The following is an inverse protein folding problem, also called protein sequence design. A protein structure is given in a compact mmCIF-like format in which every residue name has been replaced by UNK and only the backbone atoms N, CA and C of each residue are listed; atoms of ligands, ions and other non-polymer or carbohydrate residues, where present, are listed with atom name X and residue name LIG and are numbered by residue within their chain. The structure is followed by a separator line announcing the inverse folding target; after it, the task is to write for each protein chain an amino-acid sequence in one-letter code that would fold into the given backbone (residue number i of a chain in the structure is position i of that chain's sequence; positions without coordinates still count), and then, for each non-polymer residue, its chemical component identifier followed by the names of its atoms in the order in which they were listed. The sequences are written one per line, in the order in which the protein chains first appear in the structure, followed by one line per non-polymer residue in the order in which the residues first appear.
data_IF_301765117431
#
_entry.id   IF_301765117431
#
_cell.length_a   1.000
_cell.length_b   1.000
_cell.length_c   1.000
_cell.angle_alpha   90.00
_cell.angle_beta   90.00
_cell.angle_gamma   90.00
#
_symmetry.space_group_name_H-M   'P 1'
#
loop_
_entity.id
_entity.type
_entity.pdbx_description
1 polymer ?
#
# COMPACT_ATOMS: atom_id res chain seq x y z
N UNK A 1 -14.17 -5.83 -9.52
CA UNK A 1 -13.88 -4.78 -8.74
C UNK A 1 -12.61 -4.58 -9.26
N UNK A 2 -12.35 -2.51 -8.90
CA UNK A 2 -10.81 -2.02 -9.99
C UNK A 2 -10.10 -2.54 -9.13
N UNK A 3 -9.21 -3.53 -9.44
CA UNK A 3 -7.67 -3.76 -8.72
C UNK A 3 -6.55 -4.44 -9.81
N UNK A 4 -5.79 -3.81 -9.49
CA UNK A 4 -4.43 -4.19 -10.20
C UNK A 4 -3.07 -5.12 -9.16
N UNK A 5 -2.86 -5.82 -9.97
CA UNK A 5 -1.85 -6.67 -9.63
C UNK A 5 -0.67 -6.23 -9.69
N UNK A 6 0.21 -5.77 -8.51
CA UNK A 6 1.78 -4.64 -8.48
C UNK A 6 2.28 -6.28 -8.76
N UNK A 7 2.34 -7.23 -7.46
CA UNK A 7 3.16 -8.31 -7.48
C UNK A 7 2.47 -9.34 -7.83
N UNK A 8 3.06 -10.86 -7.22
CA UNK A 8 2.14 -11.81 -6.97
C UNK A 8 1.03 -11.61 -5.93
N UNK A 9 2.15 -11.02 -4.81
CA UNK A 9 1.70 -10.73 -3.37
C UNK A 9 1.22 -9.02 -3.25
N UNK A 10 1.07 -8.52 -4.00
CA UNK A 10 0.91 -6.86 -3.67
C UNK A 10 -0.23 -6.23 -4.84
N UNK A 11 -1.05 -5.91 -4.28
CA UNK A 11 -2.41 -5.35 -5.23
C UNK A 11 -2.61 -3.74 -4.92
N UNK A 12 -3.46 -3.10 -5.42
CA UNK A 12 -3.66 -1.67 -5.39
C UNK A 12 -5.31 -1.90 -5.54
N UNK A 13 -5.54 -0.98 -5.06
CA UNK A 13 -7.15 -1.28 -5.71
C UNK A 13 -8.06 0.92 -5.44
N UNK A 14 -9.31 0.62 -5.89
CA UNK A 14 -9.68 1.86 -5.48
C UNK A 14 -10.65 1.54 -4.43
N UNK A 15 -11.28 2.21 -3.24
CA UNK A 15 -12.36 1.85 -2.45
C UNK A 15 -12.97 0.55 -2.92
N UNK A 16 -13.19 -0.39 -2.14
CA UNK A 16 -13.38 -1.67 -2.60
C UNK A 16 -15.02 -1.48 -1.46
N UNK A 17 -15.87 -2.69 -1.68
CA UNK A 17 -17.26 -3.25 -1.01
C UNK A 17 -17.11 -4.19 -0.14
N UNK A 18 -17.73 -4.53 0.84
CA UNK A 18 -17.91 -5.98 1.39
C UNK A 18 -17.94 -6.81 0.52
N UNK A 19 -18.84 -6.67 -0.67
CA UNK A 19 -19.01 -8.14 -1.66
C UNK A 19 -17.78 -8.45 -2.57
N UNK A 20 -16.99 -7.47 -2.58
CA UNK A 20 -15.63 -7.81 -2.99
C UNK A 20 -14.56 -8.80 -2.03
N UNK A 21 -15.11 -9.25 -1.47
CA UNK A 21 -14.17 -10.10 -0.24
C UNK A 21 -14.03 -11.32 -0.60
N UNK A 22 -15.40 -11.92 -1.44
CA UNK A 22 -14.47 -13.05 -2.36
C UNK A 22 -13.64 -13.63 -3.10
N UNK A 23 -13.74 -12.29 -3.89
CA UNK A 23 -12.64 -12.14 -5.27
C UNK A 23 -11.58 -11.60 -4.40
N UNK A 24 -11.03 -10.80 -3.48
CA UNK A 24 -9.41 -11.10 -2.63
C UNK A 24 -9.12 -12.02 -2.49
N UNK A 25 -10.17 -12.82 -1.30
CA UNK A 25 -9.73 -14.07 -1.02
C UNK A 25 -9.33 -15.03 -2.20
N UNK A 26 -9.62 -15.28 -3.29
CA UNK A 26 -9.38 -16.19 -4.20
C UNK A 26 -8.32 -15.74 -4.45
N UNK A 27 -7.93 -14.32 -4.75
CA UNK A 27 -6.55 -13.92 -5.06
C UNK A 27 -5.71 -14.00 -3.82
N UNK A 28 -5.53 -14.92 -3.47
CA UNK A 28 -4.60 -15.10 -1.76
C UNK A 28 -5.00 -13.76 -0.59
N UNK A 29 -5.25 -12.54 -1.08
CA UNK A 29 -5.48 -11.62 -0.03
C UNK A 29 -5.93 -11.96 0.73
N UNK A 30 -4.75 -11.73 2.60
CA UNK A 30 -6.11 -11.39 3.75
C UNK A 30 -5.50 -10.59 4.93
N UNK A 31 -4.20 -9.91 4.01
CA UNK A 31 -4.35 -8.18 4.66
C UNK A 31 -5.01 -7.14 4.05
N UNK A 32 -5.72 -6.49 4.39
CA UNK A 32 -6.42 -5.08 3.83
C UNK A 32 -5.80 -4.01 4.32
N UNK A 33 -4.75 -3.29 3.43
CA UNK A 33 -4.79 -1.91 4.30
C UNK A 33 -5.45 -0.38 3.47
N UNK A 34 -6.25 -0.17 4.63
CA UNK A 34 -7.37 0.78 4.32
C UNK A 34 -6.74 2.35 4.25
N UNK A 35 -6.45 3.33 3.83
CA UNK A 35 -5.91 4.35 3.67
C UNK A 35 -6.86 5.56 3.82
N UNK A 36 -8.27 5.54 3.63
CA UNK A 36 -8.83 6.34 3.75
C UNK A 36 -9.56 6.75 5.26
N UNK A 37 -10.30 7.62 5.51
CA UNK A 37 -10.34 8.31 6.77
C UNK A 37 -12.24 8.04 7.13
N UNK A 38 -12.01 6.63 6.61
CA UNK A 38 -13.42 5.56 6.59
C UNK A 38 -13.45 4.32 6.89
N UNK A 39 -13.80 3.90 7.73
CA UNK A 39 -13.80 2.40 8.42
C UNK A 39 -13.92 1.60 7.03
N UNK A 40 -13.02 0.75 7.23
CA UNK A 40 -12.83 -0.41 6.12
C UNK A 40 -14.53 -1.15 6.50
N UNK A 41 -15.17 -1.43 5.58
CA UNK A 41 -16.10 -2.49 5.41
C UNK A 41 -15.89 -3.56 5.67
N UNK A 42 -17.57 -3.60 6.33
CA UNK A 42 -16.65 -4.98 7.44
C UNK A 42 -17.18 -6.70 7.03
N UNK A 43 -17.10 -6.72 5.55
CA UNK A 43 -16.80 -7.90 4.85
C UNK A 43 -15.17 -7.90 4.14
N UNK A 44 -14.56 -6.85 4.65
CA UNK A 44 -13.23 -6.77 4.04
C UNK A 44 -12.26 -6.83 5.71
N UNK A 45 -12.76 -6.75 6.87
CA UNK A 45 -12.44 -7.21 8.32
C UNK A 45 -12.73 -8.29 8.90
N UNK A 46 -13.46 -9.10 8.34
CA UNK A 46 -14.09 -10.36 8.40
C UNK A 46 -13.33 -11.45 7.96
N UNK A 47 -13.00 -12.64 8.96
CA UNK A 47 -12.11 -13.71 8.84
C UNK A 47 -12.62 -14.22 7.28
N UNK A 48 -11.65 -14.77 6.14
CA UNK A 48 -9.99 -15.07 6.88
C UNK A 48 -9.75 -13.68 5.89
N UNK A 49 -10.26 -12.52 6.02
CA UNK A 49 -9.58 -11.39 5.68
C UNK A 49 -9.55 -10.79 7.08
N UNK A 50 -8.22 -9.69 7.17
CA UNK A 50 -8.19 -8.38 8.00
C UNK A 50 -7.54 -7.53 7.72
N UNK A 51 -7.43 -6.21 8.31
CA UNK A 51 -8.03 -5.20 7.99
C UNK A 51 -6.79 -4.60 8.79
N UNK A 52 -5.63 -3.47 8.44
CA UNK A 52 -5.11 -2.40 9.14
C UNK A 52 -5.58 -1.29 8.73
N UNK A 53 -5.97 -0.28 9.63
CA UNK A 53 -6.63 1.15 9.10
C UNK A 53 -5.35 2.11 9.33
N UNK A 54 -5.18 2.86 8.32
CA UNK A 54 -4.11 3.67 8.80
C UNK A 54 -4.62 5.19 7.72
N UNK A 55 -5.63 5.84 8.27
CA UNK A 55 -6.44 6.77 7.47
C UNK A 55 -5.53 7.98 7.36
N UNK A 56 -5.44 8.83 6.10
CA UNK A 56 -4.76 10.23 5.82
C UNK A 56 -5.44 10.83 4.50
N UNK A 57 -5.16 12.05 4.47
CA UNK A 57 -5.51 12.99 3.68
C UNK A 57 -5.31 12.82 2.53
N UNK A 58 -5.94 12.94 1.33
CA UNK A 58 -4.96 13.01 -0.13
C UNK A 58 -4.79 14.67 0.01
N UNK A 59 -3.67 15.09 0.28
CA UNK A 59 -3.87 16.34 0.12
C UNK A 59 -2.16 16.57 -0.11
N UNK A 60 -2.01 17.79 -0.93
CA UNK A 60 -0.22 18.57 -1.49
C UNK A 60 -0.14 19.44 -0.26
N UNK A 61 -0.91 19.66 0.43
CA UNK A 61 -0.48 20.39 1.83
C UNK A 61 -0.02 19.24 3.05
N UNK A 62 -0.58 18.08 2.93
CA UNK A 62 -0.31 17.53 4.21
C UNK A 62 -0.11 15.83 3.43
N UNK A 63 1.24 15.28 3.43
CA UNK A 63 2.07 14.58 2.33
C UNK A 63 2.06 13.51 3.79
N UNK A 64 2.12 12.02 3.36
CA UNK A 64 2.11 11.38 4.02
C UNK A 64 3.02 11.18 5.06
N UNK A 65 2.99 11.32 6.42
CA UNK A 65 4.50 10.56 6.52
C UNK A 65 4.92 9.90 6.59
N UNK A 66 5.90 9.95 6.83
CA UNK A 66 7.25 8.12 7.39
C UNK A 66 6.87 7.50 7.89
N UNK A 67 6.25 7.53 9.54
CA UNK A 67 5.71 6.76 10.28
C UNK A 67 4.31 6.24 9.90
N UNK A 68 3.92 6.36 8.83
CA UNK A 68 2.66 6.35 8.51
C UNK A 68 2.55 4.88 7.47
N UNK A 69 4.06 4.99 6.75
CA UNK A 69 4.44 4.18 5.71
C UNK A 69 5.37 2.93 6.24
N UNK A 70 5.83 3.15 6.90
CA UNK A 70 6.70 2.39 7.76
C UNK A 70 5.60 1.53 8.83
N UNK A 71 4.49 1.80 9.25
CA UNK A 71 3.64 0.62 10.04
C UNK A 71 3.15 -0.06 9.25
N UNK A 72 2.46 0.74 7.59
CA UNK A 72 1.61 0.02 6.65
C UNK A 72 2.58 -1.12 5.82
N UNK A 73 4.26 -0.79 5.49
CA UNK A 73 5.08 -1.55 5.79
C UNK A 73 5.50 -2.94 6.42
N UNK A 74 5.78 -2.51 7.35
CA UNK A 74 5.85 -3.52 8.37
C UNK A 74 4.75 -4.67 8.53
N UNK A 75 3.48 -4.46 8.48
CA UNK A 75 2.29 -4.99 8.91
C UNK A 75 2.10 -5.87 7.68
N UNK A 76 2.79 -5.02 6.01
CA UNK A 76 2.57 -5.94 5.18
C UNK A 76 4.04 -6.67 4.83
N UNK A 77 4.96 -6.87 5.25
CA UNK A 77 6.11 -8.10 4.93
C UNK A 77 5.69 -8.84 6.03
N UNK A 78 5.51 -8.45 6.86
CA UNK A 78 4.88 -10.13 7.98
C UNK A 78 3.50 -10.45 7.17
N UNK A 79 2.54 -10.12 6.87
CA UNK A 79 1.73 -10.68 6.01
C UNK A 79 2.67 -11.68 4.90
N UNK A 80 3.33 -11.54 4.21
CA UNK A 80 3.80 -11.53 2.67
C UNK A 80 4.83 -12.97 3.66
N UNK A 81 5.47 -12.35 4.76
CA UNK A 81 6.78 -13.66 5.07
C UNK A 81 5.46 -14.43 5.75
N UNK A 82 4.14 -15.08 5.24
CA UNK A 82 3.49 -16.11 6.36
C UNK A 82 3.02 -16.52 4.35
N UNK A 83 3.48 -16.19 3.66
CA UNK A 83 2.60 -16.11 1.99
C UNK A 83 1.41 -15.64 1.86
N UNK A 84 0.68 -14.63 2.65
CA UNK A 84 -0.40 -14.32 2.38
C UNK A 84 -0.19 -12.82 1.29
N UNK A 85 -1.24 -12.46 0.46
CA UNK A 85 -0.79 -11.24 0.13
C UNK A 85 -1.84 -9.97 0.40
N UNK A 86 -1.27 -9.06 -0.03
CA UNK A 86 -1.83 -7.36 1.00
C UNK A 86 -2.63 -7.08 -0.30
N UNK A 87 -3.69 -6.03 0.14
CA UNK A 87 -4.32 -5.12 -0.74
C UNK A 87 -4.07 -3.88 -0.32
N UNK A 88 -3.93 -3.14 -0.94
CA UNK A 88 -3.96 -1.54 -0.37
C UNK A 88 -5.07 -0.76 -0.92
N UNK A 89 -5.81 -0.12 -0.29
CA UNK A 89 -6.78 0.48 -1.41
C UNK A 89 -6.93 2.18 -0.61
N UNK A 90 -6.97 3.29 -1.30
CA UNK A 90 -7.56 4.37 -1.11
C UNK A 90 -8.76 4.76 -1.64
N UNK A 91 -9.52 5.79 -1.86
CA UNK A 91 -10.15 6.14 -2.63
C UNK A 91 -10.66 5.99 -4.11
N UNK A 92 -9.28 6.31 -4.68
CA UNK A 92 -9.43 5.78 -6.43
C UNK A 92 -8.16 5.08 -6.43
N UNK A 93 -7.05 4.89 -5.37
CA UNK A 93 -5.74 4.19 -5.84
C UNK A 93 -4.62 4.46 -7.15
N UNK A 94 -4.93 5.80 -6.78
CA UNK A 94 -4.01 6.85 -7.38
C UNK A 94 -2.90 7.22 -6.61
N UNK A 95 -3.03 7.86 -5.58
CA UNK A 95 -2.18 8.42 -4.44
C UNK A 95 -1.62 8.13 -3.36
N UNK A 96 -2.30 7.66 -2.25
CA UNK A 96 -2.10 7.27 -1.22
C UNK A 96 -1.87 5.88 -1.33
N UNK A 97 -2.95 4.87 -1.77
CA UNK A 97 -2.01 3.76 -2.08
C UNK A 97 -0.93 3.08 -2.75
N UNK A 98 -0.86 4.08 -3.92
CA UNK A 98 0.32 3.90 -4.51
C UNK A 98 1.54 4.75 -3.48
N UNK A 99 1.76 5.63 -2.84
CA UNK A 99 3.22 5.64 -1.79
C UNK A 99 3.29 4.67 -1.35
N UNK A 100 2.00 3.87 0.04
CA UNK A 100 2.14 2.60 0.68
C UNK A 100 2.88 1.24 -0.20
N UNK A 101 2.44 1.38 -1.10
CA UNK A 101 2.27 0.10 -2.49
C UNK A 101 3.92 0.47 -2.60
N UNK A 102 4.42 1.62 -3.30
CA UNK A 102 6.70 1.94 -3.81
C UNK A 102 6.82 1.90 -1.92
N UNK A 103 6.26 1.93 -0.89
CA UNK A 103 6.85 2.08 0.58
C UNK A 103 7.43 0.24 0.96
N UNK A 104 6.31 -0.44 0.48
CA UNK A 104 6.83 -1.91 0.29
C UNK A 104 7.71 -2.45 -0.45
N UNK A 105 7.51 -1.94 -1.71
CA UNK A 105 8.64 -1.97 -2.85
C UNK A 105 9.90 -2.19 -2.61
N UNK A 106 9.98 -0.71 -1.67
CA UNK A 106 11.57 -0.69 -1.41
C UNK A 106 11.79 -0.87 -0.44
N UNK A 107 10.92 -1.29 0.63
CA UNK A 107 11.43 -2.30 1.81
C UNK A 107 11.80 -3.61 1.32
N UNK A 108 11.39 -4.29 0.03
CA UNK A 108 11.86 -5.13 -1.03
C UNK A 108 12.79 -5.45 -1.44
N UNK A 109 13.29 -4.12 -1.10
CA UNK A 109 14.67 -3.98 -1.78
C UNK A 109 15.01 -3.37 -3.46
N UNK A 110 13.50 -2.68 -3.85
CA UNK A 110 13.74 -1.71 -5.23
C UNK A 110 14.35 -0.19 -4.84
N UNK A 111 14.51 0.29 -5.45
CA UNK A 111 14.76 1.61 -5.39
C UNK A 111 13.27 2.40 -5.64
N UNK A 112 13.45 3.58 -4.71
CA UNK A 112 12.32 4.47 -5.33
C UNK A 112 11.98 4.58 -6.76
N UNK A 113 12.67 4.65 -7.51
CA UNK A 113 12.31 5.22 -9.28
C UNK A 113 11.74 3.69 -9.94
N UNK A 114 12.44 2.23 -9.25
CA UNK A 114 12.32 1.00 -9.57
C UNK A 114 10.57 0.93 -8.90
N UNK A 115 10.28 1.43 -8.33
CA UNK A 115 8.96 1.05 -7.07
C UNK A 115 8.35 1.99 -8.18
N UNK A 116 8.41 2.98 -8.56
CA UNK A 116 7.39 4.35 -9.07
C UNK A 116 6.73 3.36 -10.36
N UNK A 117 8.19 3.27 -10.92
CA UNK A 117 8.15 2.38 -12.57
C UNK A 117 7.28 1.44 -12.63
N UNK A 118 7.58 0.13 -11.89
CA UNK A 118 6.72 -1.10 -11.63
C UNK A 118 4.72 -0.48 -10.53
N UNK A 119 4.58 0.31 -10.47
CA UNK A 119 3.05 0.50 -10.02
C UNK A 119 2.89 1.12 -11.04
N UNK A 120 3.09 2.09 -11.39
CA UNK A 120 2.22 3.00 -12.68
C UNK A 120 2.37 1.88 -13.88
N UNK A 121 2.82 1.33 -14.23
CA UNK A 121 3.20 0.37 -15.22
C UNK A 121 1.98 -0.77 -14.96
N UNK A 122 1.90 -1.54 -13.92
CA UNK A 122 0.92 -2.18 -13.57
C UNK A 122 -0.64 -1.30 -13.50
N UNK A 123 -0.51 -0.36 -12.88
CA UNK A 123 -1.71 0.20 -12.75
C UNK A 123 -1.54 1.99 -13.04
N UNK A 124 -1.83 2.16 -14.48
CA UNK A 124 -2.24 3.00 -15.73
C UNK A 124 -2.61 4.59 -14.42
N UNK A 125 -3.81 4.49 -14.01
CA UNK A 125 -3.88 5.81 -13.44
C UNK A 125 -3.06 6.17 -12.30
N UNK A 126 -2.37 5.12 -11.46
CA UNK A 126 -1.68 5.41 -10.33
C UNK A 126 -0.59 6.40 -10.98
N UNK A 127 -0.82 7.29 -9.91
CA UNK A 127 0.04 9.09 -10.22
C UNK A 127 1.53 8.92 -8.99
N UNK A 128 2.86 8.41 -9.10
CA UNK A 128 3.85 8.16 -8.09
C UNK A 128 4.65 9.69 -7.96
N UNK A 129 4.49 10.50 -9.06
CA UNK A 129 5.18 11.55 -9.41
C UNK A 129 4.30 12.66 -8.58
N UNK A 130 2.77 12.36 -8.74
CA UNK A 130 2.23 13.47 -8.11
C UNK A 130 3.44 14.72 -6.70
N UNK A 131 3.65 15.26 -6.61
CA UNK A 131 5.08 15.88 -5.89
C UNK A 131 4.65 15.48 -4.28
N UNK A 132 3.66 15.67 -3.70
CA UNK A 132 3.00 15.10 -2.24
C UNK A 132 3.23 13.77 -2.37
N UNK A 133 2.99 12.90 -3.42
CA UNK A 133 3.48 11.56 -3.21
C UNK A 133 4.74 10.98 -3.26
N UNK A 134 5.37 11.62 -4.64
CA UNK A 134 7.09 11.25 -4.63
C UNK A 134 7.67 12.18 -3.35
N UNK A 135 7.46 13.38 -3.03
CA UNK A 135 8.33 13.37 -1.76
C UNK A 135 7.89 12.21 -0.59
N UNK A 136 7.08 12.11 -0.36
CA UNK A 136 6.62 11.48 0.67
C UNK A 136 7.46 9.21 0.56
N UNK A 137 7.50 9.51 -0.89
CA UNK A 137 8.22 7.97 -1.29
C UNK A 137 9.49 8.13 -0.96
N UNK A 138 9.64 9.44 -1.20
CA UNK A 138 12.00 9.46 -1.16
C UNK A 138 12.13 9.55 -0.15
N UNK A 139 11.04 9.99 0.91
CA UNK A 139 11.64 10.44 2.46
C UNK A 139 11.34 9.04 3.10
N UNK A 140 10.54 8.46 2.66
CA UNK A 140 10.46 6.94 3.11
C UNK A 140 12.01 6.06 2.63
N UNK A 141 12.31 6.12 1.49
CA UNK A 141 13.54 5.56 0.79
C UNK A 141 14.55 5.84 1.75
N UNK A 142 14.68 6.92 1.90
CA UNK A 142 15.93 7.67 2.76
C UNK A 142 16.00 7.33 4.06
N UNK A 143 14.86 7.56 4.89
CA UNK A 143 14.72 6.70 6.12
C UNK A 143 14.71 5.43 6.66
N UNK A 144 14.44 4.50 5.75
CA UNK A 144 14.23 2.94 5.73
C UNK A 144 15.86 2.25 5.52
N UNK A 145 16.37 2.91 4.42
CA UNK A 145 17.69 3.13 4.17
C UNK A 145 18.95 3.13 5.64
N UNK A 146 18.83 4.09 6.24
CA UNK A 146 19.26 4.98 7.26
C UNK A 146 18.65 3.82 8.32
N UNK A 147 17.91 3.28 8.73
CA UNK A 147 17.58 2.18 9.71
C UNK A 147 17.91 0.89 9.45
N UNK A 148 17.86 0.76 8.23
CA UNK A 148 18.78 -0.78 7.49
C UNK A 148 20.40 -0.41 8.70
N UNK A 149 20.90 0.27 8.13
CA UNK A 149 22.39 0.38 8.33
C UNK A 149 22.20 0.55 10.31
N UNK A 150 21.61 1.35 10.91
CA UNK A 150 21.82 1.47 12.16
C UNK A 150 21.07 0.10 13.05
N UNK A 151 20.81 -0.89 11.90
CA UNK A 151 19.66 -2.43 12.79
C UNK A 151 20.60 -2.98 12.05
N UNK A 152 21.46 -3.84 11.90
CA UNK A 152 22.23 -4.76 10.90
C UNK A 152 21.49 -6.30 11.35
#
# INVERSE_FOLDING_TARGET
MDLSAITDTLYVAARPQSADAAELTEHGVRLVLNMIPVRTPRGLRTAPLRACWLPWLDSAMLPLPTWLLRRGTRVALQAMGSNEAVLIYCREGRHRSVAMACAILIAQGMSAEQAMALVKGARPIADPTAPHVESAIRRFEASWKTGRREHP
#
